data_IF_210102121902
#
_entry.id   IF_210102121902
#
_cell.length_a   1.000
_cell.length_b   1.000
_cell.length_c   1.000
_cell.angle_alpha   90.00
_cell.angle_beta   90.00
_cell.angle_gamma   90.00
#
_symmetry.space_group_name_H-M   'P 1'
#
loop_
_entity.id
_entity.type
_entity.pdbx_description
1 polymer ?
#
# COMPACT_ATOMS: atom_id res chain seq x y z
N UNK A 1 -1.35 8.66 14.80
CA UNK A 1 -2.16 8.12 14.09
C UNK A 1 -2.87 7.75 12.56
N UNK A 2 -2.44 7.39 11.65
CA UNK A 2 -2.88 7.85 10.23
C UNK A 2 -4.21 6.34 9.90
N UNK A 3 -4.83 6.66 9.47
CA UNK A 3 -5.80 5.45 9.10
C UNK A 3 -6.29 5.96 7.61
N UNK A 4 -6.37 4.67 6.88
CA UNK A 4 -7.03 4.27 5.41
C UNK A 4 -7.55 3.34 5.39
N UNK A 5 -9.35 3.95 4.67
CA UNK A 5 -10.28 2.47 4.45
C UNK A 5 -10.73 2.35 3.31
N UNK A 6 -11.89 1.28 3.18
CA UNK A 6 -11.84 1.39 1.22
C UNK A 6 -11.70 0.05 0.69
N UNK A 7 -11.75 -0.41 -0.44
CA UNK A 7 -11.59 -1.32 -1.46
C UNK A 7 -10.05 -1.36 -1.89
N UNK A 8 -9.73 -2.70 -1.89
CA UNK A 8 -8.55 -2.89 -2.64
C UNK A 8 -8.57 -2.59 -4.06
N UNK A 9 -7.89 -1.78 -4.32
CA UNK A 9 -8.03 -2.04 -6.08
C UNK A 9 -6.34 -1.64 -6.98
N UNK A 10 -5.78 -3.16 -7.57
CA UNK A 10 -4.62 -3.20 -8.54
C UNK A 10 -4.91 -2.17 -9.81
N UNK A 11 -4.49 -1.27 -9.77
CA UNK A 11 -4.73 -0.28 -10.78
C UNK A 11 -3.46 -0.65 -11.56
N UNK A 12 -3.92 -1.13 -12.94
CA UNK A 12 -2.97 -1.58 -13.85
C UNK A 12 -2.76 -0.75 -14.85
N UNK A 13 -1.37 0.10 -15.30
CA UNK A 13 -1.33 0.99 -16.29
C UNK A 13 0.03 -0.13 -17.90
N UNK A 14 -0.07 0.74 -18.75
CA UNK A 14 0.88 -0.07 -19.61
C UNK A 14 2.34 -0.20 -19.15
N UNK A 15 2.74 -1.69 -18.56
CA UNK A 15 3.93 -2.11 -18.19
C UNK A 15 4.34 -1.86 -16.44
N UNK A 16 2.96 -1.07 -15.50
CA UNK A 16 3.48 -1.12 -13.92
C UNK A 16 2.06 -1.32 -13.18
N UNK A 17 1.88 -1.71 -12.15
CA UNK A 17 0.61 -1.63 -10.79
C UNK A 17 0.84 -0.96 -10.32
N UNK A 18 0.07 -0.14 -9.68
CA UNK A 18 -0.27 0.53 -8.46
C UNK A 18 -1.58 -0.02 -7.29
N UNK A 19 -1.39 -0.28 -6.40
CA UNK A 19 -2.17 -0.79 -5.42
C UNK A 19 -3.16 0.55 -4.56
N UNK A 20 -4.16 0.88 -4.82
CA UNK A 20 -4.98 1.62 -4.30
C UNK A 20 -5.91 1.81 -3.47
N UNK A 21 -6.10 2.19 -2.28
CA UNK A 21 -7.64 2.14 -1.60
C UNK A 21 -8.12 3.75 -1.91
N UNK A 22 -9.29 3.85 -2.28
CA UNK A 22 -10.45 4.90 -2.66
C UNK A 22 -9.56 5.96 -3.52
N UNK A 23 -8.94 4.89 -4.84
CA UNK A 23 -7.96 5.99 -5.43
C UNK A 23 -6.63 6.46 -4.83
N UNK A 24 -6.41 6.12 -3.44
CA UNK A 24 -5.42 6.87 -3.34
C UNK A 24 -4.25 5.36 -2.99
N UNK A 25 -2.98 5.60 -4.07
CA UNK A 25 -1.81 4.93 -3.41
C UNK A 25 -1.36 4.19 -3.00
N UNK A 26 -1.10 3.19 -1.87
CA UNK A 26 -0.90 3.23 -0.47
C UNK A 26 0.56 3.74 0.30
N UNK A 27 1.08 2.67 -0.93
CA UNK A 27 2.50 3.33 -0.23
C UNK A 27 2.67 4.53 -0.13
N UNK A 28 2.52 5.73 -1.19
CA UNK A 28 1.86 7.02 -1.21
C UNK A 28 1.51 7.89 0.47
N UNK A 29 0.08 7.36 0.26
CA UNK A 29 -0.07 7.72 1.83
C UNK A 29 0.78 7.32 2.92
N UNK A 30 1.24 6.14 2.83
CA UNK A 30 2.30 5.53 3.98
C UNK A 30 3.55 6.95 4.05
N UNK A 31 4.02 7.17 2.79
CA UNK A 31 5.38 7.51 2.16
C UNK A 31 6.02 8.40 3.76
N UNK A 32 5.40 9.20 4.58
CA UNK A 32 5.95 9.70 5.64
C UNK A 32 6.30 8.64 6.29
N UNK A 33 5.85 7.61 6.72
CA UNK A 33 6.12 6.85 7.80
C UNK A 33 7.57 5.77 7.81
N UNK A 34 8.28 6.09 6.14
CA UNK A 34 9.30 5.73 5.96
C UNK A 34 10.41 5.59 6.56
N UNK A 35 11.69 4.42 7.10
CA UNK A 35 12.47 4.96 8.02
C UNK A 35 11.97 4.81 9.58
N UNK A 36 10.88 5.14 9.89
CA UNK A 36 10.22 4.68 11.13
C UNK A 36 9.78 3.14 11.72
N UNK A 37 10.20 3.16 12.72
CA UNK A 37 9.43 1.90 13.78
C UNK A 37 8.08 2.01 14.00
N UNK A 38 7.04 1.29 13.16
CA UNK A 38 5.69 1.16 13.51
C UNK A 38 4.65 -0.07 13.89
N UNK A 39 3.51 0.72 13.88
CA UNK A 39 2.26 -0.56 14.65
C UNK A 39 1.70 -0.39 13.20
N UNK A 40 1.09 -1.67 12.07
CA UNK A 40 0.63 -1.49 11.54
C UNK A 40 -0.33 -2.66 11.56
N UNK A 41 -1.86 -1.79 11.39
CA UNK A 41 -3.17 -3.18 11.73
C UNK A 41 -3.97 -2.87 10.46
N UNK A 42 -4.42 -4.35 9.64
CA UNK A 42 -4.84 -4.21 9.01
C UNK A 42 -6.60 -5.18 9.04
N UNK A 43 -7.13 -4.31 9.30
CA UNK A 43 -8.86 -5.16 9.73
C UNK A 43 -9.16 -5.45 8.04
N UNK A 44 -9.78 -6.70 7.59
CA UNK A 44 -10.09 -7.02 6.24
C UNK A 44 -11.60 -6.97 6.38
N UNK A 45 -12.17 -7.45 5.36
CA UNK A 45 -13.02 -8.21 5.14
C UNK A 45 -13.57 -9.63 5.53
N UNK A 46 -14.78 -10.02 5.94
CA UNK A 46 -14.90 -11.38 7.02
C UNK A 46 -14.11 -11.73 8.31
N UNK A 47 -13.81 -10.19 9.02
CA UNK A 47 -13.18 -10.00 10.32
C UNK A 47 -11.83 -10.71 10.38
N UNK A 48 -10.78 -10.92 9.54
CA UNK A 48 -9.69 -11.28 9.78
C UNK A 48 -8.57 -10.02 9.66
N UNK A 49 -7.82 -10.42 10.97
CA UNK A 49 -6.90 -8.73 11.04
C UNK A 49 -5.73 -9.33 11.40
N UNK A 50 -4.49 -8.87 10.53
CA UNK A 50 -3.11 -8.90 10.73
C UNK A 50 -3.08 -7.49 11.52
N UNK A 51 -1.40 -7.86 12.38
CA UNK A 51 -1.06 -6.92 12.94
C UNK A 51 0.55 -6.98 12.59
N UNK A 52 1.50 -6.00 12.60
CA UNK A 52 2.81 -5.66 12.12
C UNK A 52 3.59 -4.81 13.14
N UNK A 53 4.27 -5.05 13.37
CA UNK A 53 5.63 -3.75 14.58
C UNK A 53 6.57 -4.10 13.53
N UNK A 54 7.29 -3.23 13.76
CA UNK A 54 9.08 -3.02 12.76
C UNK A 54 8.88 -1.63 12.68
N UNK A 55 10.20 -1.91 11.07
CA UNK A 55 10.42 -0.30 10.62
C UNK A 55 9.67 -0.29 9.22
N UNK A 56 9.20 0.92 8.88
CA UNK A 56 8.19 0.53 7.38
C UNK A 56 9.60 0.68 6.47
N UNK A 57 9.53 0.33 5.72
CA UNK A 57 10.24 0.57 4.19
C UNK A 57 9.48 0.35 3.11
N UNK A 58 9.04 2.14 2.23
CA UNK A 58 7.85 2.33 1.89
C UNK A 58 8.98 2.90 0.74
N UNK A 59 8.33 2.27 -0.34
CA UNK A 59 9.09 3.35 -1.78
C UNK A 59 7.39 3.26 -2.63
N UNK A 60 7.44 4.69 -3.10
CA UNK A 60 6.13 5.46 -4.32
C UNK A 60 7.08 6.16 -5.24
N UNK A 61 6.83 6.26 -6.70
CA UNK A 61 7.17 6.73 -7.45
C UNK A 61 6.85 7.10 -8.19
N UNK A 62 5.83 8.15 -8.80
CA UNK A 62 4.94 7.99 -10.28
C UNK A 62 5.63 8.69 -11.32
N UNK A 63 5.86 8.43 -12.70
CA UNK A 63 6.30 9.23 -13.32
C UNK A 63 5.70 8.88 -14.81
N UNK A 64 6.03 9.67 -15.65
CA UNK A 64 5.22 9.64 -16.78
C UNK A 64 6.62 9.22 -18.09
N UNK A 65 6.32 8.33 -18.63
CA UNK A 65 7.57 7.95 -19.85
C UNK A 65 7.29 8.79 -20.86
N UNK A 66 8.29 9.40 -21.51
CA UNK A 66 8.30 10.95 -22.36
C UNK A 66 8.48 10.09 -23.98
N UNK A 67 8.65 8.58 -24.09
CA UNK A 67 9.24 8.07 -25.23
C UNK A 67 7.80 6.84 -24.85
N UNK A 68 6.88 6.52 -24.49
CA UNK A 68 6.12 5.36 -24.67
C UNK A 68 5.03 5.81 -23.85
N UNK A 69 3.46 5.58 -24.46
CA UNK A 69 2.46 5.55 -23.47
C UNK A 69 2.24 5.06 -22.69
N UNK A 70 2.24 5.69 -21.32
CA UNK A 70 1.81 4.68 -19.98
C UNK A 70 2.55 5.72 -18.78
N UNK A 71 2.00 5.52 -17.66
CA UNK A 71 2.57 5.94 -16.57
C UNK A 71 3.46 5.09 -16.20
N UNK A 72 4.90 4.88 -15.55
CA UNK A 72 5.08 4.20 -14.21
C UNK A 72 4.91 4.54 -13.08
N UNK A 73 4.49 3.56 -11.86
CA UNK A 73 5.12 3.50 -10.58
C UNK A 73 5.62 2.63 -10.27
N UNK A 74 6.54 3.06 -9.31
CA UNK A 74 7.32 1.87 -8.32
C UNK A 74 6.23 2.26 -6.89
N UNK A 75 5.98 1.56 -6.50
CA UNK A 75 4.87 0.74 -5.07
C UNK A 75 4.85 -0.01 -4.17
N UNK A 76 6.18 0.52 -3.36
CA UNK A 76 6.30 -1.09 -2.42
C UNK A 76 6.35 -0.54 -1.16
N UNK A 77 5.79 -1.81 -0.21
CA UNK A 77 5.24 -1.50 1.27
C UNK A 77 5.83 -2.49 2.09
N UNK A 78 7.03 -2.45 3.02
CA UNK A 78 7.04 -3.79 3.89
C UNK A 78 7.16 -3.10 5.66
N UNK A 79 7.02 -3.97 5.98
CA UNK A 79 7.73 -3.83 7.52
C UNK A 79 7.78 -4.81 7.88
N UNK A 80 9.09 -4.47 8.04
CA UNK A 80 10.58 -4.92 7.84
C UNK A 80 10.50 -6.35 6.94
N UNK A 81 11.05 -7.87 7.43
CA UNK A 81 10.97 -8.34 5.92
C UNK A 81 9.06 -8.88 5.52
N UNK A 82 8.44 -8.11 5.89
CA UNK A 82 7.02 -8.68 5.66
C UNK A 82 6.26 -7.51 4.59
N UNK A 83 6.17 -8.13 3.50
CA UNK A 83 5.58 -7.26 2.40
C UNK A 83 3.79 -6.78 2.30
N UNK A 84 3.66 -5.71 2.69
CA UNK A 84 2.65 -5.42 3.21
C UNK A 84 1.59 -5.31 1.65
N UNK A 85 2.22 -5.13 0.60
CA UNK A 85 1.66 -4.77 -0.68
C UNK A 85 0.94 -6.13 -1.11
N UNK A 86 2.06 -6.96 -1.15
CA UNK A 86 1.67 -8.68 -1.36
C UNK A 86 0.20 -9.17 -0.73
N UNK A 87 0.16 -8.51 0.76
CA UNK A 87 -0.40 -9.16 1.17
C UNK A 87 -1.87 -8.45 0.87
N UNK A 88 -2.06 -7.10 0.64
CA UNK A 88 -3.28 -6.46 0.30
C UNK A 88 -3.63 -6.61 -0.98
N UNK A 89 -2.79 -6.86 -1.71
CA UNK A 89 -3.28 -7.97 -2.96
C UNK A 89 -3.90 -9.02 -3.20
N UNK A 90 -3.90 -9.84 -1.68
CA UNK A 90 -4.56 -11.20 -1.76
C UNK A 90 -6.20 -10.85 -1.04
N UNK A 91 -6.37 -9.50 -0.88
CA UNK A 91 -7.42 -8.74 -0.21
C UNK A 91 -8.15 -7.79 -1.90
N UNK A 92 -7.45 -7.84 -2.91
CA UNK A 92 -8.17 -7.77 -4.05
C UNK A 92 -10.20 -7.49 -4.39
N UNK A 93 -10.52 -6.47 -5.03
CA UNK A 93 -11.82 -6.22 -4.33
C UNK A 93 -12.52 -6.55 -3.04
N UNK A 94 -11.71 -6.34 -2.09
CA UNK A 94 -11.98 -6.08 -0.30
C UNK A 94 -12.18 -5.48 0.13
N UNK A 95 -13.15 -4.71 1.10
CA UNK A 95 -12.83 -3.47 1.95
C UNK A 95 -11.85 -3.95 3.06
N UNK A 96 -10.95 -2.96 3.24
CA UNK A 96 -9.77 -3.01 4.25
C UNK A 96 -10.09 -1.93 4.95
N UNK A 97 -9.45 -2.10 6.61
CA UNK A 97 -8.97 -0.46 7.17
C UNK A 97 -7.92 -1.27 7.73
N UNK A 98 -7.08 0.41 7.13
CA UNK A 98 -5.33 -0.20 7.46
C UNK A 98 -5.32 0.98 8.34
N UNK A 99 -4.76 0.76 9.59
CA UNK A 99 -3.86 1.66 10.85
C UNK A 99 -3.06 2.05 10.97
N UNK A 100 -2.46 2.85 11.23
CA UNK A 100 -0.84 3.16 11.50
C UNK A 100 -0.55 4.09 13.01
N UNK A 101 -0.02 3.51 13.95
CA UNK A 101 0.62 4.28 14.87
C UNK A 101 2.15 3.79 15.30
N UNK A 102 2.44 4.87 15.38
CA UNK A 102 3.94 5.18 15.97
C UNK A 102 3.90 5.96 17.33
#
# INVERSE_FOLDING_TARGET
MKELEGIVVIQRDIGSDVLVINNVPVSQYYMGCNGEEIKLTIVCAKGKTYTFEGTADIFYFEGKQHYYRGTKYVDDFFIDDIDIRELLEQHENEFVKIIVSS
#
